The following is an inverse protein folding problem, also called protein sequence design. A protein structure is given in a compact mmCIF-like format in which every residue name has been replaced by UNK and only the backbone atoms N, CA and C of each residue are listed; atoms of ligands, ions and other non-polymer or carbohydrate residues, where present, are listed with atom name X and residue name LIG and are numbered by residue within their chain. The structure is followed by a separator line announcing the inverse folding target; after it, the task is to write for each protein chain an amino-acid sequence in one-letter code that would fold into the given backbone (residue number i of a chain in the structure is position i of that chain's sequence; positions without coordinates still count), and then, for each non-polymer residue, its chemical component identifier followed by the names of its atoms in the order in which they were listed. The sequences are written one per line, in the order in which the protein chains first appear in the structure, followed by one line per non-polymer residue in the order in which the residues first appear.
data_IF_143196789819
#
_entry.id   IF_143196789819
#
_cell.length_a   1.000
_cell.length_b   1.000
_cell.length_c   1.000
_cell.angle_alpha   90.00
_cell.angle_beta   90.00
_cell.angle_gamma   90.00
#
_symmetry.space_group_name_H-M   'P 1'
#
loop_
_entity.id
_entity.type
_entity.pdbx_description
1 polymer ?
2 polymer ?
3 water ?
#
# COMPACT_ATOMS: atom_id res chain seq x y z
N UNK A 1 -37.73 2.56 7.92
CA UNK A 1 -38.92 2.72 7.09
C UNK A 1 -38.55 2.70 5.61
N UNK A 2 -39.29 1.92 4.83
CA UNK A 2 -39.08 1.81 3.40
C UNK A 2 -40.15 2.65 2.72
N UNK A 3 -39.75 3.79 2.17
CA UNK A 3 -40.66 4.69 1.48
C UNK A 3 -41.22 4.06 0.21
N UNK A 4 -42.45 4.44 -0.12
CA UNK A 4 -42.95 4.23 -1.47
C UNK A 4 -42.37 5.26 -2.43
N UNK A 5 -42.35 4.91 -3.71
CA UNK A 5 -41.71 5.77 -4.70
C UNK A 5 -42.43 7.12 -4.81
N UNK A 6 -43.75 7.09 -4.97
CA UNK A 6 -44.52 8.33 -5.01
C UNK A 6 -44.54 9.03 -3.66
N UNK A 7 -44.59 8.25 -2.56
CA UNK A 7 -44.54 8.84 -1.23
C UNK A 7 -43.27 9.65 -1.03
N UNK A 8 -42.13 9.12 -1.50
CA UNK A 8 -40.87 9.83 -1.35
C UNK A 8 -40.79 11.05 -2.25
N UNK A 9 -41.37 10.96 -3.46
CA UNK A 9 -41.36 12.10 -4.37
C UNK A 9 -42.08 13.29 -3.77
N UNK A 10 -43.24 13.07 -3.14
CA UNK A 10 -43.96 14.16 -2.52
C UNK A 10 -43.22 14.71 -1.31
N UNK A 11 -42.61 13.83 -0.52
CA UNK A 11 -41.89 14.28 0.67
C UNK A 11 -40.69 15.15 0.30
N UNK A 12 -39.93 14.73 -0.73
CA UNK A 12 -38.79 15.53 -1.14
C UNK A 12 -39.20 16.80 -1.87
N UNK A 13 -40.32 16.79 -2.57
CA UNK A 13 -40.82 18.02 -3.17
C UNK A 13 -41.27 19.00 -2.10
N UNK A 14 -41.85 18.50 -0.99
CA UNK A 14 -42.19 19.38 0.12
C UNK A 14 -40.93 20.02 0.72
N UNK A 15 -39.80 19.33 0.65
CA UNK A 15 -38.54 19.89 1.12
C UNK A 15 -37.82 20.72 0.06
N UNK A 16 -38.48 20.97 -1.07
CA UNK A 16 -37.91 21.87 -2.07
C UNK A 16 -36.71 21.34 -2.83
N UNK A 17 -36.65 20.03 -3.07
CA UNK A 17 -35.55 19.44 -3.82
C UNK A 17 -35.77 19.48 -5.33
N UNK A 18 -36.90 20.00 -5.79
CA UNK A 18 -37.16 20.09 -7.22
C UNK A 18 -36.43 21.31 -7.79
N UNK A 19 -35.56 21.06 -8.76
CA UNK A 19 -34.73 22.08 -9.40
C UNK A 19 -33.80 22.78 -8.41
N UNK A 20 -33.50 22.14 -7.27
CA UNK A 20 -32.50 22.67 -6.37
C UNK A 20 -31.13 22.53 -7.01
N UNK A 21 -30.47 23.66 -7.28
CA UNK A 21 -29.20 23.68 -8.01
C UNK A 21 -29.34 23.02 -9.37
N UNK A 22 -30.49 23.20 -10.02
CA UNK A 22 -30.70 22.74 -11.37
C UNK A 22 -31.06 21.27 -11.50
N UNK A 23 -31.25 20.55 -10.41
CA UNK A 23 -31.53 19.13 -10.45
C UNK A 23 -33.03 18.92 -10.19
N UNK A 24 -33.75 18.49 -11.22
CA UNK A 24 -35.18 18.25 -11.09
C UNK A 24 -35.46 17.18 -10.05
N UNK A 25 -36.71 17.16 -9.58
CA UNK A 25 -37.10 16.27 -8.49
C UNK A 25 -36.86 14.80 -8.83
N UNK A 26 -37.06 14.42 -10.10
CA UNK A 26 -36.87 13.03 -10.49
C UNK A 26 -35.48 12.51 -10.24
N UNK A 27 -34.47 13.39 -10.27
CA UNK A 27 -33.10 12.98 -9.99
C UNK A 27 -32.97 12.42 -8.56
N UNK A 28 -33.64 13.06 -7.60
CA UNK A 28 -33.49 12.65 -6.21
C UNK A 28 -34.26 11.37 -5.91
N UNK A 29 -35.42 11.16 -6.56
CA UNK A 29 -36.13 9.89 -6.41
C UNK A 29 -35.28 8.76 -6.96
N UNK A 30 -34.75 8.95 -8.17
CA UNK A 30 -33.90 7.92 -8.78
C UNK A 30 -32.65 7.66 -7.96
N UNK A 31 -32.06 8.72 -7.40
CA UNK A 31 -30.84 8.57 -6.60
C UNK A 31 -31.08 7.71 -5.37
N UNK A 32 -32.17 7.98 -4.66
CA UNK A 32 -32.50 7.17 -3.48
C UNK A 32 -32.80 5.72 -3.86
N UNK A 33 -33.36 5.49 -5.04
CA UNK A 33 -33.73 4.14 -5.44
C UNK A 33 -32.48 3.26 -5.60
N UNK A 34 -31.43 3.78 -6.23
CA UNK A 34 -30.25 2.97 -6.48
C UNK A 34 -29.17 3.13 -5.42
N UNK A 35 -29.33 4.07 -4.48
CA UNK A 35 -28.42 4.17 -3.35
C UNK A 35 -28.89 3.33 -2.15
N UNK A 36 -30.19 3.40 -1.83
CA UNK A 36 -30.71 2.76 -0.63
C UNK A 36 -31.96 1.92 -0.87
N UNK A 37 -32.50 1.91 -2.09
CA UNK A 37 -33.75 1.22 -2.40
C UNK A 37 -34.89 1.76 -1.52
N UNK A 38 -34.91 3.08 -1.33
CA UNK A 38 -35.94 3.80 -0.60
C UNK A 38 -35.99 3.44 0.88
N UNK A 39 -34.92 2.84 1.42
CA UNK A 39 -34.86 2.43 2.81
C UNK A 39 -34.17 3.52 3.62
N UNK A 40 -34.89 4.08 4.60
CA UNK A 40 -34.30 5.11 5.45
C UNK A 40 -33.22 4.57 6.37
N UNK A 41 -33.20 3.26 6.61
CA UNK A 41 -32.28 2.63 7.54
C UNK A 41 -31.12 1.92 6.84
N UNK A 42 -30.86 2.24 5.58
CA UNK A 42 -29.79 1.58 4.84
C UNK A 42 -28.43 2.00 5.38
N UNK A 43 -27.57 1.01 5.64
CA UNK A 43 -26.19 1.25 6.06
C UNK A 43 -25.27 0.35 5.26
N UNK A 44 -24.21 0.92 4.70
CA UNK A 44 -23.27 0.18 3.87
C UNK A 44 -21.85 0.61 4.20
N UNK A 45 -20.99 -0.38 4.41
CA UNK A 45 -19.59 -0.12 4.71
C UNK A 45 -18.82 0.24 3.43
N UNK A 46 -17.83 1.10 3.58
CA UNK A 46 -16.85 1.38 2.54
C UNK A 46 -15.54 0.69 2.89
N UNK A 47 -14.61 0.72 1.93
CA UNK A 47 -13.33 0.03 2.11
C UNK A 47 -12.31 0.86 2.87
N UNK A 48 -12.66 2.08 3.29
CA UNK A 48 -11.76 2.97 4.00
C UNK A 48 -12.20 3.22 5.43
N UNK A 49 -12.96 2.32 6.02
CA UNK A 49 -13.43 2.50 7.38
C UNK A 49 -14.64 3.39 7.54
N UNK A 50 -15.14 4.00 6.45
CA UNK A 50 -16.30 4.87 6.52
C UNK A 50 -17.57 4.08 6.21
N UNK A 51 -18.72 4.75 6.33
CA UNK A 51 -20.01 4.11 6.15
C UNK A 51 -20.99 5.12 5.56
N UNK A 52 -21.86 4.65 4.68
CA UNK A 52 -22.93 5.46 4.13
C UNK A 52 -24.23 5.19 4.88
N UNK A 53 -24.94 6.24 5.26
CA UNK A 53 -26.10 6.12 6.12
C UNK A 53 -27.33 6.75 5.47
N UNK A 54 -28.47 6.12 5.64
CA UNK A 54 -29.73 6.74 5.32
C UNK A 54 -30.24 6.43 3.93
N UNK A 55 -31.36 7.10 3.60
CA UNK A 55 -32.00 6.90 2.31
C UNK A 55 -31.18 7.48 1.17
N UNK A 56 -30.25 8.40 1.46
CA UNK A 56 -29.37 8.96 0.45
C UNK A 56 -27.91 8.54 0.64
N UNK A 57 -27.65 7.61 1.55
CA UNK A 57 -26.33 7.01 1.73
C UNK A 57 -25.26 8.08 1.92
N UNK A 58 -25.43 8.86 2.99
CA UNK A 58 -24.54 9.96 3.30
C UNK A 58 -23.28 9.41 3.95
N UNK A 59 -22.12 9.85 3.46
CA UNK A 59 -20.84 9.25 3.84
C UNK A 59 -20.34 9.80 5.19
N UNK A 60 -19.73 8.92 5.98
CA UNK A 60 -19.32 9.25 7.34
C UNK A 60 -17.88 9.76 7.44
N UNK A 61 -17.15 9.82 6.32
CA UNK A 61 -15.85 10.47 6.33
C UNK A 61 -15.95 11.96 6.03
N UNK A 62 -16.89 12.37 5.17
CA UNK A 62 -16.95 13.74 4.70
C UNK A 62 -18.13 14.54 5.24
N UNK A 63 -19.26 13.91 5.54
CA UNK A 63 -20.48 14.66 5.80
C UNK A 63 -21.01 14.52 7.22
N UNK A 64 -21.22 13.31 7.71
CA UNK A 64 -21.75 13.11 9.06
C UNK A 64 -20.73 12.40 9.94
N UNK A 65 -20.96 12.44 11.24
CA UNK A 65 -20.07 11.86 12.23
C UNK A 65 -20.71 10.60 12.80
N UNK A 66 -20.01 9.48 12.68
CA UNK A 66 -20.45 8.20 13.24
C UNK A 66 -19.53 7.72 14.36
N UNK A 67 -18.55 8.52 14.76
CA UNK A 67 -17.67 8.19 15.87
C UNK A 67 -16.70 7.06 15.64
N UNK A 68 -16.58 6.54 14.42
CA UNK A 68 -15.70 5.41 14.16
C UNK A 68 -14.86 5.56 12.90
N UNK A 69 -15.00 6.66 12.15
CA UNK A 69 -14.25 6.85 10.92
C UNK A 69 -13.07 7.75 11.16
N UNK A 70 -11.85 7.32 10.86
CA UNK A 70 -10.68 8.17 11.10
C UNK A 70 -10.66 9.36 10.16
N UNK A 71 -10.29 10.52 10.71
CA UNK A 71 -10.18 11.72 9.91
C UNK A 71 -11.49 12.21 9.32
N UNK A 72 -12.61 11.95 9.99
CA UNK A 72 -13.91 12.39 9.50
C UNK A 72 -14.03 13.91 9.61
N UNK A 73 -14.51 14.55 8.55
CA UNK A 73 -14.62 16.01 8.55
C UNK A 73 -15.95 16.50 9.08
N UNK A 74 -17.04 15.76 8.86
CA UNK A 74 -18.37 16.15 9.33
C UNK A 74 -18.76 17.54 8.82
N UNK A 75 -18.69 17.69 7.50
CA UNK A 75 -18.98 18.99 6.88
C UNK A 75 -20.45 19.34 6.95
N UNK A 76 -21.33 18.36 7.16
CA UNK A 76 -22.75 18.62 7.39
C UNK A 76 -23.06 18.91 8.85
N UNK A 77 -22.10 18.66 9.76
CA UNK A 77 -22.23 18.92 11.19
C UNK A 77 -23.51 18.30 11.75
N UNK A 78 -23.58 16.97 11.66
CA UNK A 78 -24.75 16.23 12.12
C UNK A 78 -24.34 14.78 12.40
N UNK A 79 -24.80 14.18 13.50
CA UNK A 79 -24.51 12.75 13.72
C UNK A 79 -25.17 11.89 12.66
N UNK A 80 -24.45 10.85 12.24
CA UNK A 80 -24.97 9.94 11.21
C UNK A 80 -26.24 9.24 11.66
N UNK A 81 -26.41 9.07 12.97
CA UNK A 81 -27.63 8.45 13.48
C UNK A 81 -28.86 9.28 13.09
N UNK A 82 -28.73 10.60 13.05
CA UNK A 82 -29.84 11.45 12.64
C UNK A 82 -30.26 11.19 11.20
N UNK A 83 -29.36 10.67 10.37
CA UNK A 83 -29.66 10.35 8.99
C UNK A 83 -30.31 8.99 8.83
N UNK A 84 -30.50 8.26 9.92
CA UNK A 84 -31.20 6.97 9.91
C UNK A 84 -32.65 7.09 10.38
N UNK A 85 -33.11 8.32 10.63
CA UNK A 85 -34.48 8.54 11.06
C UNK A 85 -35.46 8.31 9.91
N UNK A 86 -36.69 7.91 10.27
CA UNK A 86 -37.75 7.78 9.28
C UNK A 86 -38.15 9.13 8.68
N UNK A 87 -37.81 10.22 9.35
CA UNK A 87 -37.99 11.57 8.84
C UNK A 87 -36.76 11.97 8.04
N UNK A 88 -36.94 12.31 6.77
CA UNK A 88 -35.81 12.53 5.86
C UNK A 88 -35.38 13.98 5.86
N UNK A 89 -35.85 14.76 6.83
CA UNK A 89 -35.48 16.17 6.90
C UNK A 89 -33.98 16.35 7.02
N UNK A 90 -33.34 15.58 7.90
CA UNK A 90 -31.89 15.70 8.08
C UNK A 90 -31.13 15.26 6.85
N UNK A 91 -31.56 14.16 6.21
CA UNK A 91 -30.87 13.68 5.02
C UNK A 91 -31.04 14.65 3.85
N UNK A 92 -32.17 15.34 3.78
CA UNK A 92 -32.37 16.31 2.69
C UNK A 92 -31.51 17.54 2.90
N UNK A 93 -31.44 18.06 4.14
CA UNK A 93 -30.66 19.25 4.39
C UNK A 93 -29.17 19.00 4.14
N UNK A 94 -28.67 17.81 4.50
CA UNK A 94 -27.29 17.49 4.20
C UNK A 94 -27.08 17.27 2.71
N UNK A 95 -28.07 16.71 2.02
CA UNK A 95 -27.95 16.53 0.57
C UNK A 95 -27.88 17.87 -0.15
N UNK A 96 -28.60 18.87 0.34
CA UNK A 96 -28.52 20.20 -0.27
C UNK A 96 -27.14 20.81 -0.08
N UNK A 97 -26.55 20.61 1.11
CA UNK A 97 -25.20 21.10 1.33
C UNK A 97 -24.19 20.38 0.44
N UNK A 98 -24.41 19.10 0.17
CA UNK A 98 -23.48 18.34 -0.66
C UNK A 98 -23.56 18.81 -2.11
N UNK A 99 -24.78 18.91 -2.65
CA UNK A 99 -24.94 19.28 -4.05
C UNK A 99 -24.50 20.71 -4.32
N UNK A 100 -24.46 21.55 -3.29
CA UNK A 100 -24.01 22.93 -3.43
C UNK A 100 -22.52 23.08 -3.18
N UNK A 101 -21.81 21.99 -2.96
CA UNK A 101 -20.38 22.04 -2.69
C UNK A 101 -19.55 22.17 -3.96
N UNK A 102 -20.20 22.39 -5.11
CA UNK A 102 -19.50 22.64 -6.35
C UNK A 102 -19.42 21.47 -7.33
N UNK A 103 -19.75 20.26 -6.90
CA UNK A 103 -19.72 19.10 -7.80
C UNK A 103 -21.09 18.58 -8.18
N UNK A 104 -22.17 19.19 -7.70
CA UNK A 104 -23.49 18.71 -8.06
C UNK A 104 -23.79 17.34 -7.46
N UNK A 105 -24.66 16.60 -8.15
CA UNK A 105 -25.06 15.28 -7.69
C UNK A 105 -24.06 14.17 -8.03
N UNK A 106 -22.89 14.53 -8.57
CA UNK A 106 -21.85 13.55 -8.85
C UNK A 106 -21.30 12.91 -7.59
N UNK A 107 -21.64 13.42 -6.41
CA UNK A 107 -21.18 12.81 -5.17
C UNK A 107 -21.82 11.45 -4.90
N UNK A 108 -22.95 11.15 -5.54
CA UNK A 108 -23.65 9.89 -5.37
C UNK A 108 -23.28 8.96 -6.52
N UNK A 109 -22.59 7.87 -6.22
CA UNK A 109 -22.12 6.94 -7.25
C UNK A 109 -23.29 6.32 -7.98
N UNK A 110 -24.34 5.92 -7.25
CA UNK A 110 -25.48 5.27 -7.89
C UNK A 110 -26.22 6.21 -8.83
N UNK A 111 -26.29 7.50 -8.49
CA UNK A 111 -26.90 8.47 -9.40
C UNK A 111 -26.10 8.60 -10.68
N UNK A 112 -24.76 8.56 -10.58
CA UNK A 112 -23.91 8.73 -11.74
C UNK A 112 -24.11 7.59 -12.74
N UNK A 113 -24.17 6.35 -12.26
CA UNK A 113 -24.17 5.18 -13.11
C UNK A 113 -25.57 4.67 -13.46
N UNK A 114 -26.62 5.21 -12.83
CA UNK A 114 -27.97 4.71 -13.04
C UNK A 114 -29.00 5.79 -13.39
N UNK A 115 -28.75 7.05 -13.04
CA UNK A 115 -29.74 8.11 -13.20
C UNK A 115 -29.30 9.23 -14.12
N UNK A 116 -28.01 9.59 -14.08
CA UNK A 116 -27.50 10.69 -14.90
C UNK A 116 -27.67 10.36 -16.39
N UNK A 117 -28.30 11.29 -17.12
CA UNK A 117 -28.53 11.10 -18.54
C UNK A 117 -29.66 10.17 -18.92
N UNK A 118 -30.55 9.87 -17.98
CA UNK A 118 -31.69 9.00 -18.23
C UNK A 118 -32.98 9.79 -18.10
N UNK A 119 -34.11 9.13 -18.36
CA UNK A 119 -35.43 9.74 -18.20
C UNK A 119 -35.80 9.67 -16.71
N UNK A 120 -35.24 10.63 -15.95
CA UNK A 120 -35.44 10.64 -14.51
C UNK A 120 -36.88 10.98 -14.16
N UNK A 121 -37.58 11.70 -15.02
CA UNK A 121 -38.98 12.05 -14.77
C UNK A 121 -39.88 10.83 -14.76
N UNK A 122 -39.42 9.70 -15.31
CA UNK A 122 -40.21 8.47 -15.21
C UNK A 122 -40.42 8.06 -13.76
N UNK A 123 -39.50 8.45 -12.88
CA UNK A 123 -39.61 8.13 -11.46
C UNK A 123 -40.64 8.98 -10.73
N UNK A 124 -41.21 10.00 -11.38
CA UNK A 124 -42.30 10.77 -10.79
C UNK A 124 -43.57 10.69 -11.62
N UNK A 125 -43.56 9.93 -12.71
CA UNK A 125 -44.72 9.81 -13.57
C UNK A 125 -45.81 8.99 -12.87
N UNK A 126 -47.00 9.56 -12.75
CA UNK A 126 -48.10 8.89 -12.09
C UNK A 126 -48.19 9.11 -10.59
N UNK A 127 -47.52 10.11 -10.05
CA UNK A 127 -47.58 10.44 -8.63
C UNK A 127 -48.40 11.70 -8.42
N UNK A 128 -48.75 11.95 -7.16
CA UNK A 128 -49.61 13.08 -6.82
C UNK A 128 -48.91 14.42 -7.05
N UNK A 129 -47.99 14.78 -6.16
CA UNK A 129 -47.33 16.08 -6.19
C UNK A 129 -48.34 17.23 -6.23
N UNK B 1 36.79 -5.25 -11.06
CA UNK B 1 37.56 -6.43 -11.42
C UNK B 1 36.69 -7.68 -11.37
N UNK B 2 36.78 -8.50 -12.43
CA UNK B 2 36.03 -9.74 -12.53
C UNK B 2 36.98 -10.88 -12.17
N UNK B 3 36.78 -11.47 -11.00
CA UNK B 3 37.62 -12.57 -10.56
C UNK B 3 37.43 -13.78 -11.47
N UNK B 4 38.50 -14.54 -11.65
CA UNK B 4 38.38 -15.87 -12.18
C UNK B 4 37.84 -16.85 -11.15
N UNK B 5 37.29 -17.95 -11.64
CA UNK B 5 36.65 -18.92 -10.75
C UNK B 5 37.68 -19.53 -9.79
N UNK B 6 38.79 -20.04 -10.32
CA UNK B 6 39.84 -20.57 -9.45
C UNK B 6 40.51 -19.46 -8.65
N UNK B 7 40.70 -18.29 -9.27
CA UNK B 7 41.30 -17.15 -8.59
C UNK B 7 40.50 -16.76 -7.34
N UNK B 8 39.18 -16.73 -7.45
CA UNK B 8 38.36 -16.35 -6.31
C UNK B 8 38.35 -17.45 -5.25
N UNK B 9 38.34 -18.72 -5.69
CA UNK B 9 38.33 -19.83 -4.73
C UNK B 9 39.56 -19.80 -3.83
N UNK B 10 40.74 -19.54 -4.41
CA UNK B 10 41.96 -19.45 -3.61
C UNK B 10 41.95 -18.23 -2.71
N UNK B 11 41.43 -17.10 -3.21
CA UNK B 11 41.40 -15.89 -2.40
C UNK B 11 40.48 -16.04 -1.20
N UNK B 12 39.30 -16.63 -1.40
CA UNK B 12 38.39 -16.83 -0.28
C UNK B 12 38.89 -17.93 0.64
N UNK B 13 39.61 -18.93 0.10
CA UNK B 13 40.26 -19.92 0.95
C UNK B 13 41.35 -19.27 1.78
N UNK B 14 42.06 -18.29 1.19
CA UNK B 14 43.08 -17.55 1.92
C UNK B 14 42.47 -16.75 3.06
N UNK B 15 41.23 -16.29 2.90
CA UNK B 15 40.52 -15.54 3.93
C UNK B 15 39.79 -16.43 4.92
N UNK B 16 40.00 -17.74 4.86
CA UNK B 16 39.43 -18.66 5.83
C UNK B 16 37.94 -18.85 5.74
N UNK B 17 37.36 -18.76 4.55
CA UNK B 17 35.94 -18.96 4.36
C UNK B 17 35.57 -20.43 4.15
N UNK B 18 36.54 -21.33 4.14
CA UNK B 18 36.27 -22.75 3.94
C UNK B 18 35.79 -23.37 5.25
N UNK B 19 34.58 -23.93 5.22
CA UNK B 19 33.92 -24.51 6.39
C UNK B 19 33.67 -23.48 7.48
N UNK B 20 33.61 -22.19 7.11
CA UNK B 20 33.26 -21.16 8.07
C UNK B 20 31.80 -21.31 8.47
N UNK B 21 31.58 -21.61 9.74
CA UNK B 21 30.24 -21.90 10.27
C UNK B 21 29.58 -23.05 9.50
N UNK B 22 30.39 -24.04 9.11
CA UNK B 22 29.88 -25.23 8.47
C UNK B 22 29.67 -25.14 6.98
N UNK B 23 30.05 -24.03 6.34
CA UNK B 23 29.83 -23.83 4.91
C UNK B 23 31.15 -24.05 4.16
N UNK B 24 31.22 -25.15 3.40
CA UNK B 24 32.40 -25.48 2.63
C UNK B 24 32.70 -24.39 1.60
N UNK B 25 33.94 -24.39 1.10
CA UNK B 25 34.40 -23.33 0.20
C UNK B 25 33.53 -23.22 -1.04
N UNK B 26 33.04 -24.35 -1.56
CA UNK B 26 32.22 -24.31 -2.77
C UNK B 26 30.95 -23.48 -2.59
N UNK B 27 30.42 -23.40 -1.37
CA UNK B 27 29.25 -22.59 -1.12
C UNK B 27 29.51 -21.12 -1.43
N UNK B 28 30.68 -20.62 -1.05
CA UNK B 28 30.97 -19.20 -1.24
C UNK B 28 31.32 -18.87 -2.68
N UNK B 29 31.99 -19.79 -3.38
CA UNK B 29 32.24 -19.57 -4.81
C UNK B 29 30.92 -19.54 -5.56
N UNK B 30 30.04 -20.51 -5.29
CA UNK B 30 28.75 -20.56 -5.96
C UNK B 30 27.92 -19.32 -5.65
N UNK B 31 27.97 -18.85 -4.40
CA UNK B 31 27.20 -17.67 -4.02
C UNK B 31 27.65 -16.44 -4.79
N UNK B 32 28.96 -16.22 -4.86
CA UNK B 32 29.48 -15.08 -5.61
C UNK B 32 29.18 -15.20 -7.10
N UNK B 33 29.13 -16.43 -7.62
CA UNK B 33 28.89 -16.62 -9.04
C UNK B 33 27.50 -16.14 -9.44
N UNK B 34 26.49 -16.48 -8.65
CA UNK B 34 25.11 -16.16 -8.98
C UNK B 34 24.62 -14.86 -8.35
N UNK B 35 25.40 -14.26 -7.46
CA UNK B 35 25.04 -12.94 -6.94
C UNK B 35 25.61 -11.82 -7.79
N UNK B 36 26.87 -11.91 -8.21
CA UNK B 36 27.54 -10.84 -8.92
C UNK B 36 28.29 -11.29 -10.16
N UNK B 37 28.31 -12.59 -10.47
CA UNK B 37 29.10 -13.12 -11.58
C UNK B 37 30.58 -12.80 -11.42
N UNK B 38 31.07 -12.90 -10.18
CA UNK B 38 32.47 -12.69 -9.84
C UNK B 38 32.94 -11.27 -10.06
N UNK B 39 32.03 -10.30 -10.16
CA UNK B 39 32.38 -8.91 -10.42
C UNK B 39 32.47 -8.15 -9.10
N UNK B 40 33.66 -7.62 -8.80
CA UNK B 40 33.85 -6.85 -7.57
C UNK B 40 33.10 -5.52 -7.60
N UNK B 41 32.77 -5.01 -8.79
CA UNK B 41 32.13 -3.71 -8.93
C UNK B 41 30.63 -3.83 -9.22
N UNK B 42 30.03 -4.99 -8.95
CA UNK B 42 28.62 -5.18 -9.21
C UNK B 42 27.79 -4.37 -8.23
N UNK B 43 26.83 -3.60 -8.76
CA UNK B 43 25.86 -2.85 -7.97
C UNK B 43 24.48 -3.04 -8.57
N UNK B 44 23.51 -3.37 -7.73
CA UNK B 44 22.14 -3.61 -8.19
C UNK B 44 21.16 -2.98 -7.22
N UNK B 45 20.21 -2.22 -7.76
CA UNK B 45 19.18 -1.58 -6.94
C UNK B 45 18.12 -2.60 -6.51
N UNK B 46 17.58 -2.37 -5.32
CA UNK B 46 16.43 -3.11 -4.83
C UNK B 46 15.18 -2.24 -4.92
N UNK B 47 14.04 -2.85 -4.66
CA UNK B 47 12.77 -2.15 -4.78
C UNK B 47 12.40 -1.34 -3.54
N UNK B 48 13.23 -1.36 -2.49
CA UNK B 48 12.93 -0.68 -1.24
C UNK B 48 13.89 0.48 -0.96
N UNK B 49 14.51 1.04 -1.99
CA UNK B 49 15.46 2.12 -1.84
C UNK B 49 16.87 1.71 -1.48
N UNK B 50 17.11 0.43 -1.20
CA UNK B 50 18.44 -0.06 -0.86
C UNK B 50 19.12 -0.59 -2.12
N UNK B 51 20.40 -0.99 -1.95
CA UNK B 51 21.22 -1.43 -3.06
C UNK B 51 22.17 -2.50 -2.53
N UNK B 52 22.44 -3.52 -3.35
CA UNK B 52 23.42 -4.55 -3.02
C UNK B 52 24.74 -4.21 -3.71
N UNK B 53 25.85 -4.30 -2.96
CA UNK B 53 27.15 -3.87 -3.44
C UNK B 53 28.16 -5.01 -3.37
N UNK B 54 29.02 -5.09 -4.37
CA UNK B 54 30.19 -5.93 -4.31
C UNK B 54 30.04 -7.30 -4.93
N UNK B 55 31.10 -8.09 -4.77
CA UNK B 55 31.15 -9.43 -5.34
C UNK B 55 30.19 -10.37 -4.61
N UNK B 56 29.78 -10.03 -3.38
CA UNK B 56 28.82 -10.82 -2.63
C UNK B 56 27.49 -10.10 -2.45
N UNK B 57 27.30 -8.96 -3.12
CA UNK B 57 26.03 -8.25 -3.16
C UNK B 57 25.49 -7.99 -1.75
N UNK B 58 26.30 -7.26 -0.98
CA UNK B 58 25.95 -6.96 0.40
C UNK B 58 24.95 -5.81 0.42
N UNK B 59 23.88 -5.98 1.20
CA UNK B 59 22.74 -5.08 1.16
C UNK B 59 23.00 -3.82 1.97
N UNK B 60 22.50 -2.69 1.46
CA UNK B 60 22.78 -1.37 2.04
C UNK B 60 21.74 -0.93 3.07
N UNK B 61 20.69 -1.72 3.31
CA UNK B 61 19.77 -1.41 4.39
C UNK B 61 20.22 -2.02 5.72
N UNK B 62 20.82 -3.21 5.67
CA UNK B 62 21.13 -3.94 6.90
C UNK B 62 22.62 -4.01 7.23
N UNK B 63 23.50 -4.00 6.24
CA UNK B 63 24.91 -4.33 6.47
C UNK B 63 25.87 -3.18 6.26
N UNK B 64 25.83 -2.51 5.11
CA UNK B 64 26.74 -1.41 4.83
C UNK B 64 25.97 -0.10 4.69
N UNK B 65 26.69 1.00 4.78
CA UNK B 65 26.12 2.34 4.68
C UNK B 65 26.53 2.99 3.37
N UNK B 66 25.54 3.36 2.55
CA UNK B 66 25.79 4.05 1.30
C UNK B 66 25.24 5.48 1.30
N UNK B 67 24.75 5.96 2.45
CA UNK B 67 24.28 7.34 2.53
C UNK B 67 23.02 7.63 1.76
N UNK B 68 22.35 6.59 1.25
CA UNK B 68 21.22 6.76 0.34
C UNK B 68 20.03 5.89 0.69
N UNK B 69 20.15 4.98 1.66
CA UNK B 69 19.08 4.07 2.02
C UNK B 69 18.41 4.55 3.30
N UNK B 70 17.09 4.77 3.29
CA UNK B 70 16.42 5.21 4.53
C UNK B 70 16.40 4.10 5.57
N UNK B 71 16.64 4.50 6.82
CA UNK B 71 16.58 3.55 7.92
C UNK B 71 17.63 2.46 7.89
N UNK B 72 18.81 2.75 7.34
CA UNK B 72 19.86 1.74 7.30
C UNK B 72 20.41 1.48 8.69
N UNK B 73 20.86 0.25 8.91
CA UNK B 73 21.40 -0.17 10.20
C UNK B 73 22.92 -0.26 10.21
N UNK B 74 23.53 -0.63 9.09
CA UNK B 74 24.99 -0.72 8.95
C UNK B 74 25.57 -1.63 10.03
N UNK B 75 25.07 -2.86 10.07
CA UNK B 75 25.49 -3.81 11.09
C UNK B 75 26.92 -4.29 10.88
N UNK B 76 27.47 -4.13 9.68
CA UNK B 76 28.87 -4.43 9.44
C UNK B 76 29.80 -3.26 9.73
N UNK B 77 29.25 -2.04 9.84
CA UNK B 77 30.04 -0.84 10.10
C UNK B 77 31.14 -0.68 9.06
N UNK B 78 30.70 -0.38 7.83
CA UNK B 78 31.59 -0.22 6.69
C UNK B 78 30.85 0.50 5.58
N UNK B 79 31.46 1.49 4.93
CA UNK B 79 30.82 2.12 3.77
C UNK B 79 30.67 1.12 2.64
N UNK B 80 29.54 1.21 1.94
CA UNK B 80 29.29 0.30 0.83
C UNK B 80 30.34 0.46 -0.27
N UNK B 81 30.92 1.66 -0.38
CA UNK B 81 31.98 1.88 -1.36
C UNK B 81 33.18 0.99 -1.08
N UNK B 82 33.47 0.71 0.19
CA UNK B 82 34.58 -0.18 0.52
C UNK B 82 34.35 -1.59 0.00
N UNK B 83 33.09 -1.98 -0.21
CA UNK B 83 32.78 -3.32 -0.72
C UNK B 83 32.86 -3.41 -2.24
N UNK B 84 33.20 -2.31 -2.93
CA UNK B 84 33.41 -2.33 -4.37
C UNK B 84 34.89 -2.37 -4.75
N UNK B 85 35.78 -2.52 -3.76
CA UNK B 85 37.19 -2.61 -4.03
C UNK B 85 37.52 -3.94 -4.71
N UNK B 86 38.59 -3.93 -5.52
CA UNK B 86 39.07 -5.18 -6.11
C UNK B 86 39.64 -6.13 -5.06
N UNK B 87 39.96 -5.62 -3.87
CA UNK B 87 40.36 -6.44 -2.73
C UNK B 87 39.10 -6.86 -1.97
N UNK B 88 38.91 -8.17 -1.81
CA UNK B 88 37.66 -8.70 -1.27
C UNK B 88 37.73 -8.81 0.25
N UNK B 89 38.74 -8.19 0.87
CA UNK B 89 38.89 -8.29 2.32
C UNK B 89 37.66 -7.74 3.05
N UNK B 90 37.18 -6.56 2.66
CA UNK B 90 36.03 -5.98 3.35
C UNK B 90 34.78 -6.81 3.13
N UNK B 91 34.56 -7.30 1.91
CA UNK B 91 33.37 -8.10 1.63
C UNK B 91 33.39 -9.43 2.36
N UNK B 92 34.57 -10.02 2.56
CA UNK B 92 34.66 -11.29 3.27
C UNK B 92 34.35 -11.11 4.74
N UNK B 93 34.92 -10.07 5.36
CA UNK B 93 34.70 -9.84 6.78
C UNK B 93 33.25 -9.51 7.07
N UNK B 94 32.58 -8.76 6.18
CA UNK B 94 31.16 -8.49 6.39
C UNK B 94 30.32 -9.73 6.14
N UNK B 95 30.72 -10.59 5.20
CA UNK B 95 29.99 -11.83 4.97
C UNK B 95 30.03 -12.75 6.18
N UNK B 96 31.16 -12.77 6.90
CA UNK B 96 31.26 -13.60 8.09
C UNK B 96 30.30 -13.12 9.17
N UNK B 97 30.14 -11.80 9.31
CA UNK B 97 29.15 -11.28 10.26
C UNK B 97 27.74 -11.65 9.84
N UNK B 98 27.47 -11.73 8.54
CA UNK B 98 26.13 -12.05 8.06
C UNK B 98 25.78 -13.50 8.36
N UNK B 99 26.69 -14.43 8.02
CA UNK B 99 26.45 -15.85 8.24
C UNK B 99 26.43 -16.19 9.73
N UNK B 100 26.99 -15.33 10.57
CA UNK B 100 27.00 -15.59 12.00
C UNK B 100 25.75 -15.07 12.69
N UNK B 101 24.81 -14.51 11.94
CA UNK B 101 23.60 -13.94 12.52
C UNK B 101 22.54 -14.99 12.84
N UNK B 102 22.84 -16.28 12.67
CA UNK B 102 21.94 -17.34 13.05
C UNK B 102 21.13 -17.93 11.91
N UNK B 103 21.10 -17.28 10.76
CA UNK B 103 20.36 -17.78 9.61
C UNK B 103 21.27 -18.35 8.53
N UNK B 104 22.58 -18.34 8.73
CA UNK B 104 23.47 -18.92 7.74
C UNK B 104 23.48 -18.14 6.44
N UNK B 105 23.74 -18.88 5.35
CA UNK B 105 23.84 -18.28 4.04
C UNK B 105 22.48 -18.01 3.39
N UNK B 106 21.38 -18.19 4.11
CA UNK B 106 20.07 -17.87 3.55
C UNK B 106 19.88 -16.38 3.28
N UNK B 107 20.80 -15.53 3.76
CA UNK B 107 20.71 -14.10 3.50
C UNK B 107 20.95 -13.78 2.04
N UNK B 108 21.59 -14.67 1.29
CA UNK B 108 21.85 -14.48 -0.13
C UNK B 108 20.81 -15.23 -0.93
N UNK B 109 19.98 -14.49 -1.67
CA UNK B 109 18.89 -15.10 -2.42
C UNK B 109 19.44 -16.04 -3.49
N UNK B 110 20.55 -15.66 -4.13
CA UNK B 110 21.12 -16.49 -5.19
C UNK B 110 21.65 -17.80 -4.63
N UNK B 111 22.20 -17.79 -3.41
CA UNK B 111 22.65 -19.03 -2.80
C UNK B 111 21.48 -19.96 -2.52
N UNK B 112 20.35 -19.39 -2.08
CA UNK B 112 19.17 -20.20 -1.76
C UNK B 112 18.62 -20.90 -3.01
N UNK B 113 18.52 -20.18 -4.12
CA UNK B 113 17.85 -20.71 -5.30
C UNK B 113 18.81 -21.37 -6.30
N UNK B 114 20.11 -21.20 -6.14
CA UNK B 114 21.08 -21.73 -7.10
C UNK B 114 22.19 -22.56 -6.47
N UNK B 115 22.40 -22.50 -5.17
CA UNK B 115 23.51 -23.20 -4.55
C UNK B 115 23.09 -24.15 -3.44
N UNK B 116 22.08 -23.78 -2.65
CA UNK B 116 21.66 -24.62 -1.54
C UNK B 116 21.16 -25.96 -2.05
N UNK B 117 21.72 -27.04 -1.51
CA UNK B 117 21.36 -28.38 -1.92
C UNK B 117 21.96 -28.86 -3.21
N UNK B 118 23.03 -28.20 -3.69
CA UNK B 118 23.70 -28.59 -4.93
C UNK B 118 25.10 -29.08 -4.63
N UNK B 119 25.78 -29.56 -5.68
CA UNK B 119 27.17 -30.00 -5.57
C UNK B 119 28.06 -28.75 -5.66
N UNK B 120 28.18 -28.06 -4.53
CA UNK B 120 28.94 -26.82 -4.50
C UNK B 120 30.43 -27.09 -4.68
N UNK B 121 30.89 -28.30 -4.33
CA UNK B 121 32.30 -28.64 -4.49
C UNK B 121 32.73 -28.64 -5.96
N UNK B 122 31.78 -28.70 -6.89
CA UNK B 122 32.13 -28.61 -8.31
C UNK B 122 32.77 -27.27 -8.65
N UNK B 123 32.44 -26.20 -7.91
CA UNK B 123 32.97 -24.88 -8.19
C UNK B 123 34.42 -24.70 -7.75
N UNK B 124 34.99 -25.66 -7.03
CA UNK B 124 36.39 -25.67 -6.64
C UNK B 124 37.12 -26.91 -7.15
N UNK B 125 36.50 -27.65 -8.07
CA UNK B 125 37.01 -28.97 -8.47
C UNK B 125 38.37 -28.87 -9.17
N UNK B 126 38.43 -28.16 -10.29
CA UNK B 126 39.66 -28.10 -11.06
C UNK B 126 40.69 -27.07 -10.62
N UNK B 127 40.59 -26.57 -9.39
CA UNK B 127 41.47 -25.52 -8.91
C UNK B 127 42.50 -26.08 -7.95
N UNK B 128 43.53 -25.26 -7.70
CA UNK B 128 44.63 -25.64 -6.82
C UNK B 128 44.18 -25.68 -5.36
N UNK C 4 2.16 7.89 -27.11
CA UNK C 4 2.70 7.27 -25.90
C UNK C 4 1.79 6.17 -25.38
N UNK C 5 2.36 5.29 -24.56
CA UNK C 5 1.55 4.29 -23.85
C UNK C 5 0.74 4.98 -22.77
N UNK C 6 -0.54 4.67 -22.61
CA UNK C 6 -1.33 5.29 -21.53
C UNK C 6 -0.66 5.08 -20.18
N UNK C 7 -0.74 6.09 -19.33
CA UNK C 7 -0.21 6.04 -17.97
C UNK C 7 -1.35 6.31 -16.99
N UNK C 8 -1.77 5.27 -16.27
CA UNK C 8 -2.89 5.39 -15.34
C UNK C 8 -2.54 6.15 -14.06
N UNK C 9 -1.27 6.46 -13.84
CA UNK C 9 -0.84 7.31 -12.73
C UNK C 9 0.47 7.96 -13.12
N UNK C 10 0.53 9.28 -12.98
CA UNK C 10 1.69 10.03 -13.46
C UNK C 10 1.76 11.37 -12.75
N UNK C 11 2.98 11.91 -12.68
CA UNK C 11 3.20 13.27 -12.25
C UNK C 11 3.21 14.16 -13.48
N UNK C 12 2.39 15.20 -13.47
CA UNK C 12 2.29 16.11 -14.61
C UNK C 12 2.92 17.48 -14.33
N UNK C 13 3.09 17.86 -13.07
CA UNK C 13 3.77 19.09 -12.70
C UNK C 13 4.48 18.86 -11.38
N UNK C 14 5.65 19.46 -11.22
CA UNK C 14 6.48 19.17 -10.05
C UNK C 14 7.30 20.38 -9.64
N UNK C 15 7.56 20.48 -8.35
CA UNK C 15 8.52 21.41 -7.75
C UNK C 15 9.36 20.58 -6.80
N UNK C 16 10.51 21.12 -6.34
CA UNK C 16 11.34 20.35 -5.41
C UNK C 16 10.61 19.88 -4.15
N UNK C 17 9.49 20.51 -3.79
CA UNK C 17 8.78 20.17 -2.56
C UNK C 17 7.30 19.85 -2.78
N UNK C 18 6.86 19.70 -4.03
CA UNK C 18 5.45 19.47 -4.31
C UNK C 18 5.30 18.68 -5.61
N UNK C 19 4.22 17.91 -5.70
CA UNK C 19 3.94 17.09 -6.87
C UNK C 19 2.46 17.18 -7.24
N UNK C 20 2.18 17.32 -8.53
CA UNK C 20 0.83 17.30 -9.06
C UNK C 20 0.64 15.98 -9.80
N UNK C 21 -0.07 15.04 -9.18
CA UNK C 21 -0.28 13.72 -9.75
C UNK C 21 -1.62 13.68 -10.46
N UNK C 22 -1.69 12.84 -11.49
CA UNK C 22 -2.92 12.59 -12.25
C UNK C 22 -3.07 11.10 -12.45
N UNK C 23 -4.30 10.61 -12.31
CA UNK C 23 -4.57 9.18 -12.37
C UNK C 23 -5.82 8.91 -13.20
N UNK C 24 -6.07 7.63 -13.44
CA UNK C 24 -7.22 7.17 -14.22
C UNK C 24 -8.37 6.82 -13.28
N UNK C 25 -9.53 7.40 -13.54
CA UNK C 25 -10.70 7.18 -12.72
C UNK C 25 -11.50 5.95 -13.14
N UNK C 26 -12.45 5.59 -12.28
CA UNK C 26 -13.31 4.43 -12.50
C UNK C 26 -14.72 4.74 -12.01
N UNK C 27 -15.74 4.15 -12.65
CA UNK C 27 -17.12 4.63 -12.43
C UNK C 27 -17.66 4.39 -11.03
N UNK C 28 -17.28 3.30 -10.38
CA UNK C 28 -17.86 2.94 -9.09
C UNK C 28 -17.04 3.46 -7.90
N UNK C 29 -16.08 4.34 -8.14
CA UNK C 29 -15.25 4.87 -7.07
C UNK C 29 -16.01 5.98 -6.34
N UNK C 30 -16.20 5.80 -5.03
CA UNK C 30 -16.77 6.87 -4.21
C UNK C 30 -15.82 8.07 -4.19
N UNK C 31 -14.58 7.84 -3.77
CA UNK C 31 -13.48 8.79 -3.93
C UNK C 31 -12.20 7.97 -4.01
N UNK C 32 -11.05 8.64 -3.88
CA UNK C 32 -9.76 8.00 -4.05
C UNK C 32 -8.86 8.27 -2.84
N UNK C 33 -8.07 7.28 -2.48
CA UNK C 33 -7.08 7.41 -1.43
C UNK C 33 -5.68 7.58 -2.01
N UNK C 34 -4.92 8.51 -1.45
CA UNK C 34 -3.58 8.82 -1.93
C UNK C 34 -2.60 8.47 -0.80
N UNK C 35 -1.70 7.53 -1.06
CA UNK C 35 -0.68 7.13 -0.10
C UNK C 35 0.69 7.49 -0.68
N UNK C 36 1.49 8.20 0.10
CA UNK C 36 2.81 8.59 -0.36
C UNK C 36 3.80 8.60 0.80
N UNK C 37 5.03 8.23 0.50
CA UNK C 37 6.09 8.25 1.48
C UNK C 37 7.41 7.95 0.81
N UNK C 38 8.50 8.26 1.52
CA UNK C 38 9.82 8.01 0.98
C UNK C 38 10.00 6.52 0.70
N UNK C 39 10.49 6.21 -0.50
CA UNK C 39 10.68 4.82 -0.90
C UNK C 39 11.63 4.12 0.06
N UNK C 40 11.13 3.09 0.72
CA UNK C 40 11.88 2.42 1.77
C UNK C 40 11.86 3.14 3.10
N UNK C 41 11.03 4.17 3.25
CA UNK C 41 10.94 4.89 4.49
C UNK C 41 10.18 4.13 5.55
N UNK C 42 10.10 4.74 6.74
CA UNK C 42 9.47 4.11 7.88
C UNK C 42 8.05 4.60 8.15
N UNK C 43 7.58 5.61 7.40
CA UNK C 43 6.24 6.11 7.60
C UNK C 43 5.66 6.58 6.27
N UNK C 44 4.34 6.49 6.15
CA UNK C 44 3.64 6.94 4.97
C UNK C 44 2.48 7.82 5.40
N UNK C 45 1.99 8.63 4.46
CA UNK C 45 0.86 9.54 4.68
C UNK C 45 -0.26 9.14 3.74
N UNK C 46 -1.50 9.14 4.25
CA UNK C 46 -2.68 8.81 3.47
C UNK C 46 -3.67 9.97 3.49
N UNK C 47 -4.19 10.31 2.32
CA UNK C 47 -5.23 11.34 2.18
C UNK C 47 -6.31 10.83 1.24
N UNK C 48 -7.44 11.54 1.22
CA UNK C 48 -8.57 11.13 0.41
C UNK C 48 -9.12 12.32 -0.35
N UNK C 49 -9.64 12.05 -1.54
CA UNK C 49 -10.30 13.07 -2.34
C UNK C 49 -11.77 13.15 -1.96
N UNK C 50 -12.45 14.18 -2.45
CA UNK C 50 -13.82 14.33 -2.01
C UNK C 50 -14.79 13.67 -2.99
N UNK C 51 -15.95 13.21 -2.51
CA UNK C 51 -16.93 12.61 -3.42
C UNK C 51 -17.44 13.62 -4.43
N UNK C 52 -17.62 13.15 -5.66
CA UNK C 52 -18.02 14.00 -6.76
C UNK C 52 -16.87 14.66 -7.48
N UNK C 53 -15.67 14.62 -6.92
CA UNK C 53 -14.51 15.24 -7.56
C UNK C 53 -14.00 14.29 -8.62
N UNK C 54 -14.39 14.52 -9.87
CA UNK C 54 -14.01 13.69 -11.00
C UNK C 54 -12.84 14.27 -11.79
N UNK C 55 -12.09 15.20 -11.20
CA UNK C 55 -10.94 15.78 -11.89
C UNK C 55 -9.78 14.80 -12.01
N UNK C 56 -9.71 13.81 -11.12
CA UNK C 56 -8.65 12.80 -11.14
C UNK C 56 -7.26 13.44 -11.07
N UNK C 57 -7.15 14.48 -10.25
CA UNK C 57 -5.90 15.20 -10.02
C UNK C 57 -5.80 15.56 -8.55
N UNK C 58 -4.57 15.71 -8.07
CA UNK C 58 -4.33 16.07 -6.68
C UNK C 58 -2.89 16.54 -6.53
N UNK C 59 -2.68 17.45 -5.58
CA UNK C 59 -1.37 18.01 -5.30
C UNK C 59 -0.85 17.44 -3.99
N UNK C 60 0.32 16.80 -4.04
CA UNK C 60 1.04 16.35 -2.86
C UNK C 60 2.12 17.37 -2.57
N UNK C 61 2.11 17.94 -1.37
CA UNK C 61 3.01 19.04 -1.02
C UNK C 61 3.76 18.70 0.25
N UNK C 62 4.75 19.55 0.56
CA UNK C 62 5.57 19.37 1.74
C UNK C 62 6.60 18.28 1.64
N UNK C 63 7.05 17.95 0.43
CA UNK C 63 8.00 16.88 0.22
C UNK C 63 9.44 17.39 0.35
N UNK C 64 10.37 16.44 0.52
CA UNK C 64 11.76 16.85 0.62
C UNK C 64 12.44 16.81 -0.75
N UNK C 65 13.30 17.77 -1.05
CA UNK C 65 14.00 17.75 -2.32
C UNK C 65 15.00 16.61 -2.39
N UNK C 66 15.16 16.06 -3.60
CA UNK C 66 16.12 15.01 -3.85
C UNK C 66 15.79 13.66 -3.22
N UNK C 67 14.55 13.47 -2.79
CA UNK C 67 14.13 12.24 -2.13
C UNK C 67 13.17 11.49 -3.05
N UNK C 68 13.35 10.18 -3.12
CA UNK C 68 12.48 9.33 -3.92
C UNK C 68 11.23 8.95 -3.13
N UNK C 69 10.06 9.16 -3.74
CA UNK C 69 8.79 8.89 -3.09
C UNK C 69 8.03 7.82 -3.86
N UNK C 70 7.23 7.06 -3.13
CA UNK C 70 6.33 6.07 -3.70
C UNK C 70 4.89 6.56 -3.53
N UNK C 71 4.22 6.81 -4.65
CA UNK C 71 2.86 7.34 -4.67
C UNK C 71 1.91 6.23 -5.09
N UNK C 72 0.87 6.00 -4.30
CA UNK C 72 -0.14 4.97 -4.56
C UNK C 72 -1.52 5.60 -4.55
N UNK C 73 -2.33 5.26 -5.54
CA UNK C 73 -3.69 5.76 -5.66
C UNK C 73 -4.63 4.56 -5.80
N UNK C 74 -5.67 4.52 -4.99
CA UNK C 74 -6.65 3.43 -5.05
C UNK C 74 -8.04 4.01 -4.89
N UNK C 75 -9.02 3.32 -5.47
CA UNK C 75 -10.40 3.76 -5.46
C UNK C 75 -11.11 3.18 -4.24
N UNK C 76 -11.69 4.05 -3.43
CA UNK C 76 -12.54 3.63 -2.33
C UNK C 76 -13.92 3.30 -2.89
N UNK C 77 -14.43 2.12 -2.54
CA UNK C 77 -15.73 1.68 -3.02
C UNK C 77 -16.57 1.22 -1.84
N UNK C 78 -17.86 1.04 -2.11
CA UNK C 78 -18.77 0.46 -1.14
C UNK C 78 -18.69 -1.06 -1.21
N UNK C 79 -18.69 -1.70 -0.04
CA UNK C 79 -18.64 -3.16 0.01
C UNK C 79 -19.88 -3.71 -0.68
N UNK C 80 -19.66 -4.62 -1.63
CA UNK C 80 -20.73 -5.11 -2.47
C UNK C 80 -21.01 -4.27 -3.70
N UNK C 81 -20.25 -3.20 -3.92
CA UNK C 81 -20.42 -2.33 -5.09
C UNK C 81 -19.05 -1.95 -5.63
N UNK C 82 -18.17 -2.94 -5.79
CA UNK C 82 -16.83 -2.71 -6.31
C UNK C 82 -16.71 -3.08 -7.79
N UNK C 83 -17.22 -4.25 -8.19
CA UNK C 83 -17.27 -4.69 -9.59
C UNK C 83 -15.86 -4.70 -10.17
N UNK C 84 -15.59 -3.97 -11.25
CA UNK C 84 -14.34 -4.06 -11.99
C UNK C 84 -13.22 -3.19 -11.43
N UNK C 85 -13.43 -2.51 -10.30
CA UNK C 85 -12.44 -1.60 -9.77
C UNK C 85 -11.09 -2.29 -9.63
N UNK C 86 -10.05 -1.82 -10.34
CA UNK C 86 -8.79 -2.59 -10.39
C UNK C 86 -8.02 -2.63 -9.08
N UNK C 87 -8.01 -1.55 -8.31
CA UNK C 87 -7.28 -1.52 -7.07
C UNK C 87 -6.10 -0.57 -7.11
N UNK C 88 -5.20 -0.69 -6.14
CA UNK C 88 -4.10 0.28 -6.03
C UNK C 88 -3.10 0.17 -7.18
N UNK C 89 -2.69 1.32 -7.67
CA UNK C 89 -1.61 1.47 -8.64
C UNK C 89 -0.56 2.39 -8.02
N UNK C 90 0.71 2.13 -8.35
CA UNK C 90 1.81 2.86 -7.73
C UNK C 90 2.79 3.35 -8.79
N UNK C 91 3.48 4.45 -8.45
CA UNK C 91 4.59 4.98 -9.24
C UNK C 91 5.67 5.44 -8.26
N UNK C 92 6.86 5.70 -8.81
CA UNK C 92 7.96 6.28 -8.07
C UNK C 92 8.35 7.62 -8.69
N UNK C 93 8.78 8.55 -7.85
CA UNK C 93 9.20 9.87 -8.33
C UNK C 93 10.20 10.46 -7.35
N UNK C 94 11.39 10.80 -7.85
CA UNK C 94 12.41 11.46 -7.06
C UNK C 94 12.34 12.96 -7.33
N UNK C 95 12.09 13.74 -6.29
CA UNK C 95 11.95 15.18 -6.43
C UNK C 95 13.29 15.82 -6.77
N UNK C 96 13.23 16.98 -7.42
CA UNK C 96 14.44 17.67 -7.80
C UNK C 96 15.02 18.48 -6.67
N UNK C 97 16.30 18.83 -6.81
CA UNK C 97 16.97 19.64 -5.81
C UNK C 97 16.39 21.06 -5.82
N UNK C 98 16.60 21.76 -4.70
CA UNK C 98 16.12 23.13 -4.57
C UNK C 98 17.12 24.11 -5.16
N UNK C 99 16.61 25.30 -5.52
CA UNK C 99 17.42 26.27 -6.24
C UNK C 99 18.59 26.78 -5.41
N UNK C 100 18.37 27.04 -4.12
CA UNK C 100 19.42 27.55 -3.25
C UNK C 100 20.55 26.56 -3.08
N UNK D 2 -12.01 -31.21 6.99
CA UNK D 2 -10.79 -31.00 6.24
C UNK D 2 -10.24 -29.60 6.52
N UNK D 3 -8.97 -29.39 6.20
CA UNK D 3 -8.28 -28.16 6.59
C UNK D 3 -8.92 -26.94 5.95
N UNK D 4 -8.69 -25.79 6.60
CA UNK D 4 -9.18 -24.51 6.12
C UNK D 4 -8.53 -24.14 4.77
N UNK D 5 -9.14 -23.18 4.09
CA UNK D 5 -8.51 -22.65 2.87
C UNK D 5 -7.24 -21.90 3.25
N UNK D 6 -6.14 -22.10 2.53
CA UNK D 6 -4.90 -21.38 2.87
C UNK D 6 -5.10 -19.88 2.97
N UNK D 7 -4.42 -19.28 3.93
CA UNK D 7 -4.41 -17.83 4.14
C UNK D 7 -2.97 -17.35 4.01
N UNK D 8 -2.68 -16.63 2.92
CA UNK D 8 -1.32 -16.17 2.67
C UNK D 8 -0.91 -15.01 3.57
N UNK D 9 -1.83 -14.45 4.34
CA UNK D 9 -1.53 -13.45 5.35
C UNK D 9 -2.60 -13.55 6.43
N UNK D 10 -2.16 -13.66 7.69
CA UNK D 10 -3.09 -13.93 8.77
C UNK D 10 -2.46 -13.50 10.09
N UNK D 11 -3.33 -13.22 11.06
CA UNK D 11 -2.90 -13.04 12.44
C UNK D 11 -3.04 -14.37 13.15
N UNK D 12 -1.97 -14.81 13.82
CA UNK D 12 -1.98 -16.08 14.54
C UNK D 12 -2.00 -15.89 16.05
N UNK D 13 -1.60 -14.72 16.55
CA UNK D 13 -1.67 -14.40 17.98
C UNK D 13 -1.91 -12.90 18.09
N UNK D 14 -2.67 -12.51 19.11
CA UNK D 14 -3.05 -11.11 19.23
C UNK D 14 -3.20 -10.71 20.69
N UNK D 15 -2.93 -9.45 20.96
CA UNK D 15 -3.23 -8.76 22.21
C UNK D 15 -3.89 -7.45 21.84
N UNK D 16 -4.53 -6.77 22.80
CA UNK D 16 -5.12 -5.46 22.48
C UNK D 16 -4.14 -4.46 21.89
N UNK D 17 -2.84 -4.65 22.10
CA UNK D 17 -1.86 -3.68 21.64
C UNK D 17 -0.78 -4.28 20.74
N UNK D 18 -0.90 -5.55 20.34
CA UNK D 18 0.13 -6.17 19.51
C UNK D 18 -0.49 -7.28 18.67
N UNK D 19 0.14 -7.56 17.53
CA UNK D 19 -0.29 -8.59 16.60
C UNK D 19 0.91 -9.38 16.10
N UNK D 20 0.76 -10.71 16.03
CA UNK D 20 1.78 -11.59 15.46
C UNK D 20 1.24 -12.08 14.12
N UNK D 21 1.79 -11.54 13.03
CA UNK D 21 1.32 -11.85 11.68
C UNK D 21 2.20 -12.95 11.09
N UNK D 22 1.59 -13.75 10.21
CA UNK D 22 2.28 -14.80 9.47
C UNK D 22 1.85 -14.72 8.01
N UNK D 23 2.81 -14.89 7.11
CA UNK D 23 2.53 -14.74 5.68
C UNK D 23 3.21 -15.85 4.89
N UNK D 24 2.91 -15.87 3.59
CA UNK D 24 3.46 -16.87 2.69
C UNK D 24 4.71 -16.30 2.02
N UNK D 25 5.81 -17.05 2.06
CA UNK D 25 7.05 -16.60 1.50
C UNK D 25 7.19 -16.90 0.03
N UNK D 26 8.22 -16.31 -0.58
CA UNK D 26 8.47 -16.49 -2.00
C UNK D 26 9.97 -16.59 -2.22
N UNK D 27 10.39 -17.35 -3.25
CA UNK D 27 11.81 -17.74 -3.32
C UNK D 27 12.75 -16.59 -3.62
N UNK D 28 12.34 -15.58 -4.37
CA UNK D 28 13.25 -14.51 -4.78
C UNK D 28 13.22 -13.30 -3.86
N UNK D 29 12.56 -13.42 -2.71
CA UNK D 29 12.44 -12.31 -1.77
C UNK D 29 13.72 -12.15 -0.96
N UNK D 30 14.34 -10.97 -1.07
CA UNK D 30 15.47 -10.63 -0.21
C UNK D 30 15.03 -10.55 1.24
N UNK D 31 14.04 -9.72 1.52
CA UNK D 31 13.32 -9.70 2.78
C UNK D 31 11.91 -9.19 2.49
N UNK D 32 11.18 -8.84 3.53
CA UNK D 32 9.79 -8.44 3.37
C UNK D 32 9.54 -7.10 4.03
N UNK D 33 8.66 -6.31 3.42
CA UNK D 33 8.22 -5.05 3.98
C UNK D 33 6.84 -5.22 4.57
N UNK D 34 6.66 -4.66 5.77
CA UNK D 34 5.40 -4.73 6.50
C UNK D 34 4.89 -3.31 6.68
N UNK D 35 3.72 -3.04 6.12
CA UNK D 35 3.07 -1.74 6.24
C UNK D 35 1.78 -1.94 7.03
N UNK D 36 1.59 -1.12 8.08
CA UNK D 36 0.40 -1.25 8.90
C UNK D 36 -0.03 0.13 9.39
N UNK D 37 -1.34 0.30 9.49
CA UNK D 37 -1.92 1.54 9.99
C UNK D 37 -3.41 1.38 10.12
N UNK D 38 -4.02 2.31 10.85
CA UNK D 38 -5.46 2.27 11.04
C UNK D 38 -6.17 2.37 9.69
N UNK D 39 -7.14 1.47 9.47
CA UNK D 39 -7.89 1.46 8.22
C UNK D 39 -8.60 2.80 8.02
N UNK D 40 -8.24 3.50 6.94
CA UNK D 40 -8.73 4.84 6.70
C UNK D 40 -8.04 5.93 7.49
N UNK D 41 -6.94 5.61 8.17
CA UNK D 41 -6.19 6.60 8.92
C UNK D 41 -5.36 7.48 8.01
N UNK D 42 -4.65 8.42 8.62
CA UNK D 42 -3.85 9.37 7.87
C UNK D 42 -2.36 9.05 7.85
N UNK D 43 -1.91 8.03 8.58
CA UNK D 43 -0.51 7.67 8.61
C UNK D 43 -0.34 6.16 8.71
N UNK D 44 0.76 5.67 8.14
CA UNK D 44 1.11 4.26 8.17
C UNK D 44 2.56 4.12 8.59
N UNK D 45 2.90 2.92 9.07
CA UNK D 45 4.26 2.60 9.52
C UNK D 45 4.79 1.46 8.65
N UNK D 46 6.05 1.57 8.25
CA UNK D 46 6.69 0.57 7.41
C UNK D 46 7.91 0.02 8.12
N UNK D 47 8.04 -1.31 8.14
CA UNK D 47 9.19 -1.99 8.70
C UNK D 47 9.63 -3.09 7.75
N UNK D 48 10.82 -3.62 7.99
CA UNK D 48 11.39 -4.65 7.14
C UNK D 48 11.99 -5.77 7.98
N UNK D 49 11.90 -6.98 7.47
CA UNK D 49 12.52 -8.15 8.08
C UNK D 49 13.98 -8.28 7.64
N UNK D 50 14.73 -9.22 8.31
CA UNK D 50 16.14 -9.32 7.99
C UNK D 50 16.40 -10.39 6.94
N UNK D 51 17.46 -10.21 6.14
CA UNK D 51 17.79 -11.21 5.13
C UNK D 51 18.14 -12.54 5.78
N UNK D 52 17.67 -13.63 5.16
CA UNK D 52 17.86 -14.95 5.69
C UNK D 52 16.76 -15.41 6.65
N UNK D 53 15.92 -14.50 7.12
CA UNK D 53 14.84 -14.85 8.04
C UNK D 53 13.69 -15.46 7.25
N UNK D 54 13.62 -16.79 7.24
CA UNK D 54 12.58 -17.51 6.52
C UNK D 54 11.44 -17.94 7.42
N UNK D 55 11.30 -17.33 8.60
CA UNK D 55 10.22 -17.68 9.51
C UNK D 55 8.87 -17.15 9.03
N UNK D 56 8.86 -16.11 8.19
CA UNK D 56 7.63 -15.53 7.65
C UNK D 56 6.67 -15.13 8.77
N UNK D 57 7.23 -14.60 9.85
CA UNK D 57 6.45 -14.14 10.99
C UNK D 57 7.04 -12.85 11.52
N UNK D 58 6.19 -12.04 12.14
CA UNK D 58 6.61 -10.77 12.70
C UNK D 58 5.55 -10.27 13.67
N UNK D 59 6.02 -9.53 14.69
CA UNK D 59 5.14 -8.96 15.71
C UNK D 59 5.01 -7.47 15.48
N UNK D 60 3.78 -6.99 15.37
CA UNK D 60 3.45 -5.58 15.29
C UNK D 60 3.05 -5.10 16.68
N UNK D 61 3.72 -4.07 17.19
CA UNK D 61 3.53 -3.61 18.55
C UNK D 61 3.15 -2.13 18.56
N UNK D 62 2.76 -1.66 19.75
CA UNK D 62 2.38 -0.27 19.91
C UNK D 62 1.02 0.08 19.35
N UNK D 63 0.12 -0.89 19.21
CA UNK D 63 -1.18 -0.63 18.63
C UNK D 63 -2.16 -0.14 19.69
N UNK D 64 -3.25 0.46 19.24
CA UNK D 64 -4.33 0.94 20.08
C UNK D 64 -5.44 -0.08 20.17
N UNK D 65 -6.02 -0.27 21.35
CA UNK D 65 -7.14 -1.22 21.47
C UNK D 65 -8.36 -0.73 20.72
N UNK D 66 -9.12 -1.70 20.19
CA UNK D 66 -10.38 -1.39 19.53
C UNK D 66 -10.27 -0.66 18.21
N UNK D 67 -9.08 -0.65 17.59
CA UNK D 67 -8.85 0.07 16.34
C UNK D 67 -8.67 -0.94 15.21
N UNK D 68 -9.30 -0.67 14.07
CA UNK D 68 -9.17 -1.52 12.90
C UNK D 68 -7.92 -1.14 12.12
N UNK D 69 -7.08 -2.12 11.83
CA UNK D 69 -5.80 -1.90 11.16
C UNK D 69 -5.75 -2.61 9.81
N UNK D 70 -5.00 -2.03 8.89
CA UNK D 70 -4.73 -2.62 7.60
C UNK D 70 -3.26 -3.06 7.58
N UNK D 71 -3.04 -4.37 7.44
CA UNK D 71 -1.71 -4.95 7.48
C UNK D 71 -1.35 -5.35 6.06
N UNK D 72 -0.20 -4.90 5.58
CA UNK D 72 0.27 -5.18 4.23
C UNK D 72 1.68 -5.78 4.31
N UNK D 73 1.89 -6.87 3.57
CA UNK D 73 3.19 -7.52 3.48
C UNK D 73 3.53 -7.68 2.00
N UNK D 74 4.73 -7.25 1.62
CA UNK D 74 5.21 -7.36 0.25
C UNK D 74 6.68 -7.79 0.26
N UNK D 75 7.08 -8.46 -0.81
CA UNK D 75 8.44 -9.00 -0.91
C UNK D 75 9.35 -7.98 -1.57
N UNK D 76 10.44 -7.64 -0.89
CA UNK D 76 11.49 -6.81 -1.48
C UNK D 76 12.38 -7.69 -2.34
N UNK D 77 12.59 -7.29 -3.58
CA UNK D 77 13.43 -8.03 -4.53
C UNK D 77 14.44 -7.09 -5.15
N UNK D 78 15.41 -7.69 -5.84
CA UNK D 78 16.39 -6.95 -6.62
C UNK D 78 15.86 -6.68 -8.01
N UNK D 79 16.08 -5.45 -8.50
CA UNK D 79 15.66 -5.11 -9.86
C UNK D 79 16.38 -6.00 -10.85
N UNK D 80 15.63 -6.65 -11.72
CA UNK D 80 16.17 -7.67 -12.60
C UNK D 80 16.20 -9.06 -12.01
N UNK D 81 15.75 -9.23 -10.77
CA UNK D 81 15.66 -10.52 -10.10
C UNK D 81 14.36 -10.59 -9.32
N UNK D 82 13.27 -10.13 -9.93
CA UNK D 82 11.94 -10.17 -9.35
C UNK D 82 11.08 -11.28 -9.95
N UNK D 83 11.09 -11.37 -11.28
CA UNK D 83 10.40 -12.43 -12.04
C UNK D 83 8.91 -12.39 -11.70
N UNK D 84 8.30 -13.49 -11.30
CA UNK D 84 6.86 -13.61 -11.08
C UNK D 84 6.44 -13.25 -9.66
N UNK D 85 7.37 -12.77 -8.83
CA UNK D 85 7.09 -12.50 -7.42
C UNK D 85 5.86 -11.61 -7.27
N UNK D 86 4.80 -12.08 -6.63
CA UNK D 86 3.55 -11.31 -6.59
C UNK D 86 3.69 -10.07 -5.71
N UNK D 87 2.76 -9.14 -5.91
CA UNK D 87 2.78 -7.88 -5.22
C UNK D 87 2.25 -7.95 -3.80
N UNK D 88 1.94 -6.79 -3.22
CA UNK D 88 1.53 -6.75 -1.80
C UNK D 88 0.19 -7.44 -1.58
N UNK D 89 0.09 -8.11 -0.43
CA UNK D 89 -1.16 -8.70 0.03
C UNK D 89 -1.52 -8.01 1.35
N UNK D 90 -2.83 -7.81 1.56
CA UNK D 90 -3.32 -7.04 2.70
C UNK D 90 -4.46 -7.77 3.38
N UNK D 91 -4.60 -7.50 4.69
CA UNK D 91 -5.72 -7.98 5.49
C UNK D 91 -6.17 -6.84 6.41
N UNK D 92 -7.33 -7.03 7.02
CA UNK D 92 -7.84 -6.12 8.03
C UNK D 92 -7.97 -6.88 9.36
N UNK D 93 -7.74 -6.16 10.46
CA UNK D 93 -7.84 -6.75 11.79
C UNK D 93 -8.16 -5.66 12.80
N UNK D 94 -9.25 -5.82 13.53
CA UNK D 94 -9.60 -4.90 14.61
C UNK D 94 -9.12 -5.48 15.93
N UNK D 95 -8.22 -4.76 16.60
CA UNK D 95 -7.67 -5.24 17.85
C UNK D 95 -8.74 -5.22 18.94
N UNK D 96 -8.57 -6.08 19.92
CA UNK D 96 -9.53 -6.16 20.99
C UNK D 96 -9.31 -5.12 22.07
N UNK D 97 -10.31 -5.02 22.94
CA UNK D 97 -10.21 -4.35 24.23
C UNK D 97 -9.65 -5.41 25.18
N UNK D 98 -9.13 -5.06 26.36
CA UNK D 98 -8.94 -3.71 26.85
C UNK D 98 -7.54 -3.61 27.41
N UNK D 99 -6.89 -2.47 27.17
CA UNK D 99 -5.49 -2.28 27.53
C UNK D 99 -4.61 -3.25 26.75
#
# INVERSE_FOLDING_TARGET
KVFGRCELAAAMKRHGLDNYRGYSLGNWVCAAKFESNFNTQATNRNTDGSTDYGILQINSRWWCNDGRTPGSRNLCNIPCSALLSSDITASVNCAKKIVSDGNGMNAWVAWRNRCKGTDVQAWIRGCRL
KVFGRCELAAAMKRHGLDNYRGYSLGNWVCAAKFESNFNTQATNRNTDGSTDYGILQINSRWWCNDGRTPGSRNLCNIPCSALLSSDITASVNCAKKIVSDGNGMNAWVAWRNRCKGTDVQAWIRGCRL
MVSDVPRDLEVVAATPTSLLISWRGYPWATYYGIIYGETGGNSLVQEFTMPGDLSHRATISGLKPGVDYTITVYAVTRVGRTFDTPGPISINYRTGHHHHHH
MVSDVPRDLEVVAATPTSLLISWRGYPWATYYGIIYGETGGNSLVQEFTMPGDLSHRATISGLKPGVDYTITVYAVTRVGRTFDTPGPISINYRTGHHHHHH
#
